data_IF_220453486418
#
_entry.id   IF_220453486418
#
_cell.length_a   1.000
_cell.length_b   1.000
_cell.length_c   1.000
_cell.angle_alpha   90.00
_cell.angle_beta   90.00
_cell.angle_gamma   90.00
#
_symmetry.space_group_name_H-M   'P 1'
#
loop_
_entity.id
_entity.type
_entity.pdbx_description
1 polymer ?
#
# COMPACT_ATOMS: atom_id res chain seq x y z
N UNK A 1 10.19 2.85 24.63
CA UNK A 1 9.56 4.00 24.19
C UNK A 1 8.53 3.52 22.79
N UNK A 2 7.19 3.74 23.23
CA UNK A 2 6.59 3.74 22.00
C UNK A 2 6.49 5.06 20.89
N UNK A 3 6.60 4.57 19.59
CA UNK A 3 6.43 5.46 19.05
C UNK A 3 4.70 6.02 18.71
N UNK A 4 4.56 7.55 18.09
CA UNK A 4 3.42 8.16 17.76
C UNK A 4 2.50 7.30 16.98
N UNK A 5 1.00 7.14 16.81
CA UNK A 5 0.29 6.94 15.49
C UNK A 5 1.10 7.81 14.53
N UNK A 6 1.08 9.33 14.67
CA UNK A 6 1.92 10.25 13.28
C UNK A 6 3.01 9.79 12.92
N UNK A 7 4.04 9.48 13.72
CA UNK A 7 5.37 8.84 13.48
C UNK A 7 5.35 7.26 12.55
N UNK A 8 4.25 6.48 13.41
CA UNK A 8 4.20 5.03 12.56
C UNK A 8 3.95 5.21 10.82
N UNK A 9 2.96 6.51 10.82
CA UNK A 9 2.71 6.75 9.68
C UNK A 9 3.71 7.30 8.56
N UNK A 10 4.44 8.60 9.15
CA UNK A 10 5.66 8.90 8.21
C UNK A 10 6.61 7.62 7.77
N UNK A 11 6.73 6.01 8.95
CA UNK A 11 7.50 5.96 8.41
C UNK A 11 7.36 5.17 7.11
N UNK A 12 5.13 4.48 7.51
CA UNK A 12 5.34 4.09 6.36
C UNK A 12 5.23 4.70 5.23
N UNK A 13 5.18 5.77 5.08
CA UNK A 13 5.26 6.81 3.72
C UNK A 13 7.00 6.90 3.16
N UNK A 14 7.66 7.14 4.02
CA UNK A 14 9.08 6.03 3.50
C UNK A 14 9.03 5.59 2.97
N UNK A 15 8.67 4.41 3.51
CA UNK A 15 8.88 3.07 3.16
C UNK A 15 7.80 2.93 1.73
N UNK A 16 7.32 3.26 1.75
CA UNK A 16 6.75 2.74 0.49
C UNK A 16 6.99 4.15 -0.86
N UNK A 17 7.79 5.27 -0.40
CA UNK A 17 8.66 5.53 -1.23
C UNK A 17 10.20 4.92 -1.97
N UNK A 18 10.93 4.46 -0.73
CA UNK A 18 11.84 3.23 -1.16
C UNK A 18 11.38 2.33 -1.35
N UNK A 19 10.35 1.86 -1.84
CA UNK A 19 9.76 0.52 -2.40
C UNK A 19 9.61 0.75 -3.91
N UNK A 20 8.55 1.68 -3.77
CA UNK A 20 8.45 2.11 -5.07
C UNK A 20 10.03 3.22 -6.31
N UNK A 21 10.51 3.25 -5.59
CA UNK A 21 12.58 3.57 -6.16
C UNK A 21 12.90 2.09 -6.63
N UNK A 22 13.31 1.68 -5.65
CA UNK A 22 13.55 0.41 -5.57
C UNK A 22 12.62 -0.78 -6.98
N UNK A 23 11.70 -0.56 -7.13
CA UNK A 23 10.83 -1.53 -7.77
C UNK A 23 10.36 -0.91 -9.72
N UNK A 24 10.96 0.49 -9.46
CA UNK A 24 10.70 0.97 -10.54
C UNK A 24 11.91 0.94 -11.57
N UNK A 25 13.07 0.36 -11.17
CA UNK A 25 14.31 -0.16 -11.88
C UNK A 25 14.11 -1.33 -12.61
N UNK A 26 13.42 -2.07 -12.14
CA UNK A 26 12.80 -3.33 -13.19
C UNK A 26 11.80 -3.85 -12.50
N UNK A 27 10.65 -3.83 -13.61
CA UNK A 27 9.47 -4.18 -13.01
C UNK A 27 9.38 -5.74 -13.34
N UNK A 28 9.90 -6.40 -14.65
CA UNK A 28 10.35 -7.74 -14.85
C UNK A 28 11.36 -8.94 -14.14
N UNK A 29 12.03 -7.99 -13.05
CA UNK A 29 13.17 -8.82 -12.53
C UNK A 29 12.25 -9.56 -11.89
N UNK A 30 12.78 -11.17 -11.60
CA UNK A 30 11.98 -12.10 -10.51
C UNK A 30 12.25 -11.71 -9.15
N UNK A 31 11.01 -12.39 -8.38
CA UNK A 31 11.46 -12.41 -6.89
C UNK A 31 11.87 -13.23 -5.92
N UNK A 32 12.75 -13.70 -5.60
CA UNK A 32 13.64 -14.73 -4.92
C UNK A 32 12.89 -15.51 -4.23
N UNK A 33 12.11 -14.25 -3.35
CA UNK A 33 11.49 -15.31 -1.97
C UNK A 33 9.95 -15.58 -2.27
N UNK A 34 9.48 -15.20 -3.89
CA UNK A 34 8.41 -15.54 -4.07
C UNK A 34 8.14 -16.16 -5.78
N UNK A 35 8.67 -17.12 -5.76
CA UNK A 35 8.66 -18.56 -7.04
C UNK A 35 7.67 -18.16 -8.33
N UNK A 36 8.02 -17.45 -9.42
CA UNK A 36 7.57 -17.28 -10.67
C UNK A 36 6.59 -16.03 -10.41
N UNK A 37 6.79 -15.24 -9.26
CA UNK A 37 6.51 -13.76 -9.55
C UNK A 37 7.22 -12.61 -9.87
N UNK A 38 7.15 -12.03 -10.47
CA UNK A 38 8.12 -10.67 -10.82
C UNK A 38 7.67 -9.34 -10.33
N UNK A 39 8.25 -8.53 -10.04
CA UNK A 39 8.45 -7.19 -9.65
C UNK A 39 7.13 -6.31 -9.51
N UNK A 40 6.60 -6.67 -10.57
CA UNK A 40 5.18 -6.20 -11.10
C UNK A 40 4.39 -7.24 -10.12
N UNK A 41 4.59 -8.27 -10.13
CA UNK A 41 3.23 -8.56 -9.16
C UNK A 41 3.35 -8.54 -7.69
N UNK A 42 4.71 -8.01 -7.58
CA UNK A 42 4.77 -7.72 -6.20
C UNK A 42 4.04 -6.23 -5.83
N UNK A 43 4.67 -5.51 -6.84
CA UNK A 43 3.79 -3.98 -6.83
C UNK A 43 2.47 -4.23 -6.71
N UNK A 44 1.85 -4.70 -7.75
CA UNK A 44 0.30 -5.03 -7.42
C UNK A 44 -0.17 -5.79 -6.54
N UNK A 45 0.23 -6.45 -5.78
CA UNK A 45 -0.31 -7.27 -4.80
C UNK A 45 0.16 -6.09 -3.52
N UNK A 46 1.22 -5.51 -3.14
CA UNK A 46 1.06 -4.19 -2.31
C UNK A 46 -0.14 -3.40 -2.16
N UNK A 47 -0.26 -2.84 -3.93
CA UNK A 47 -0.97 -2.22 -3.62
C UNK A 47 -2.20 -2.32 -3.43
N UNK A 48 -2.35 -3.40 -4.06
CA UNK A 48 -4.16 -4.09 -3.53
C UNK A 48 -4.43 -4.42 -1.88
N UNK A 49 -3.04 -4.69 -1.28
CA UNK A 49 -3.19 -4.60 0.29
C UNK A 49 -3.35 -3.49 0.54
N UNK A 50 -2.62 -2.04 -0.15
CA UNK A 50 -2.90 -1.18 0.66
C UNK A 50 -4.40 -0.15 0.13
N UNK A 51 -4.68 -0.54 -0.82
CA UNK A 51 -5.78 -0.12 -1.37
C UNK A 51 -7.44 -1.21 -0.48
N UNK A 52 -7.06 -1.43 -0.03
CA UNK A 52 -7.88 -2.73 0.88
C UNK A 52 -7.85 -1.74 2.57
N UNK A 53 -6.34 -1.45 2.48
CA UNK A 53 -6.53 -1.08 4.21
C UNK A 53 -7.67 0.41 3.97
N UNK A 54 -6.52 1.54 2.83
CA UNK A 54 -7.55 2.91 2.43
C UNK A 54 -9.23 2.79 3.15
N UNK A 55 -9.76 1.12 2.40
CA UNK A 55 -11.06 1.49 2.21
C UNK A 55 -11.86 1.44 3.92
N UNK A 56 -11.25 -0.12 4.35
CA UNK A 56 -11.30 -0.32 5.81
C UNK A 56 -10.98 1.12 6.45
N UNK A 57 -10.34 2.05 6.27
CA UNK A 57 -10.00 3.07 6.84
C UNK A 57 -11.25 4.24 6.96
N UNK A 58 -11.51 4.35 5.56
CA UNK A 58 -12.33 5.08 5.19
C UNK A 58 -13.96 5.02 5.73
N UNK A 59 -14.09 3.69 5.58
CA UNK A 59 -15.37 3.42 5.92
C UNK A 59 -15.43 2.68 7.51
N UNK A 60 -14.11 3.00 7.89
CA UNK A 60 -14.62 2.70 9.08
C UNK A 60 -15.04 0.78 9.63
N UNK A 61 -14.20 0.11 8.75
CA UNK A 61 -15.36 -1.06 8.99
C UNK A 61 -14.47 -1.88 10.07
N UNK A 62 -15.26 -2.43 10.74
CA UNK A 62 -15.10 -3.36 11.90
C UNK A 62 -15.01 -4.69 11.76
N UNK A 63 -15.32 -5.13 10.66
CA UNK A 63 -14.98 -6.92 10.26
C UNK A 63 -14.54 -6.76 8.98
N UNK A 64 -13.22 -7.27 8.30
CA UNK A 64 -12.71 -7.52 7.41
C UNK A 64 -13.46 -7.75 6.07
N UNK A 65 -13.66 -6.69 4.61
CA UNK A 65 -13.99 -7.45 3.55
C UNK A 65 -12.74 -7.97 3.22
N UNK A 66 -12.92 -9.20 2.39
CA UNK A 66 -11.51 -9.97 2.09
C UNK A 66 -10.72 -8.95 0.92
N UNK A 67 -9.19 -8.51 0.55
CA UNK A 67 -9.19 -7.72 -0.64
C UNK A 67 -9.24 -8.15 -1.70
N UNK A 68 -9.65 -7.02 -2.92
CA UNK A 68 -9.35 -7.78 -4.30
C UNK A 68 -7.96 -7.77 -4.47
N UNK A 69 -7.78 -8.48 -6.13
CA UNK A 69 -6.43 -8.56 -6.56
C UNK A 69 -6.60 -7.43 -7.75
N UNK A 70 -6.12 -6.37 -7.70
CA UNK A 70 -5.93 -5.13 -8.31
C UNK A 70 -4.82 -5.32 -9.25
N UNK A 71 -5.06 -4.92 -10.20
CA UNK A 71 -3.93 -4.43 -11.53
C UNK A 71 -3.95 -3.10 -11.65
N UNK A 72 -2.65 -2.49 -12.39
CA UNK A 72 -2.97 -0.96 -12.81
C UNK A 72 -3.59 -0.64 -13.83
N UNK A 73 -4.38 0.00 -14.23
CA UNK A 73 -4.92 0.20 -15.01
C UNK A 73 -4.48 0.40 -16.22
N UNK A 74 -4.87 -0.13 -17.30
CA UNK A 74 -4.44 0.22 -18.72
C UNK A 74 -3.85 1.40 -19.24
N UNK A 75 -3.24 1.81 -19.70
CA UNK A 75 -2.18 2.95 -20.12
C UNK A 75 -1.20 3.66 -18.83
N UNK A 76 -2.22 3.68 -17.55
CA UNK A 76 -1.07 3.82 -16.08
C UNK A 76 -0.30 3.31 -15.83
N UNK A 77 0.97 3.87 -16.13
CA UNK A 77 2.82 3.47 -15.57
C UNK A 77 2.51 2.49 -13.80
N UNK A 78 3.04 1.61 -13.59
CA UNK A 78 2.26 0.86 -12.70
C UNK A 78 3.06 1.50 -11.18
N UNK A 79 4.33 2.23 -11.53
CA UNK A 79 4.76 2.90 -10.21
C UNK A 79 4.48 3.67 -9.99
N UNK A 80 3.62 5.07 -10.94
CA UNK A 80 2.78 5.60 -10.43
C UNK A 80 1.66 5.71 -10.03
N UNK A 81 0.49 4.10 -10.61
CA UNK A 81 0.07 3.98 -10.09
C UNK A 81 -0.16 3.32 -8.35
N UNK A 82 1.13 2.58 -7.98
CA UNK A 82 1.55 2.44 -7.00
C UNK A 82 1.70 3.55 -6.01
N UNK A 83 2.11 4.44 -6.27
CA UNK A 83 2.68 5.70 -5.22
C UNK A 83 1.29 6.50 -5.02
N UNK A 84 0.28 6.22 -6.10
CA UNK A 84 -1.07 7.39 -5.82
C UNK A 84 -1.69 6.60 -4.91
N UNK A 85 -1.46 4.78 -5.16
CA UNK A 85 -2.50 4.27 -3.91
C UNK A 85 -2.08 4.27 -2.48
N UNK A 86 -0.83 4.39 -2.43
CA UNK A 86 0.03 4.33 -1.07
C UNK A 86 -0.37 5.69 -0.40
N UNK A 87 -0.25 6.89 -1.59
CA UNK A 87 -0.57 8.17 -0.80
C UNK A 87 -2.00 8.56 -0.82
N UNK A 88 -3.10 7.92 -1.24
CA UNK A 88 -4.55 7.93 -0.81
C UNK A 88 -4.58 7.19 0.86
N UNK A 89 -3.87 6.02 1.03
CA UNK A 89 -3.53 5.11 2.22
C UNK A 89 -2.82 6.62 3.35
N UNK A 90 -1.80 6.81 3.22
CA UNK A 90 -1.03 7.73 3.78
C UNK A 90 -2.10 9.07 4.42
N UNK A 91 -3.08 9.65 3.09
CA UNK A 91 -3.96 11.01 3.31
C UNK A 91 -4.88 9.72 4.20
N UNK A 92 -5.86 9.12 4.19
CA UNK A 92 -6.75 8.21 5.19
C UNK A 92 -5.90 8.28 6.97
N UNK A 93 -5.08 8.00 6.77
CA UNK A 93 -3.83 7.55 8.35
C UNK A 93 -4.14 9.05 8.57
N UNK A 94 -3.49 9.76 8.07
CA UNK A 94 -3.38 11.04 8.58
C UNK A 94 -4.77 12.59 8.74
N UNK A 95 -5.77 11.65 7.81
CA UNK A 95 -6.96 12.33 8.37
C UNK A 95 -8.05 11.58 9.56
N UNK A 96 -7.55 10.63 9.59
CA UNK A 96 -7.81 9.47 10.80
C UNK A 96 -7.49 9.68 12.58
N UNK A 97 -8.20 10.11 13.36
CA UNK A 97 -7.60 9.86 14.77
C UNK A 97 -7.26 8.54 14.75
N UNK A 98 -6.03 8.53 15.88
CA UNK A 98 -5.36 7.58 16.52
C UNK A 98 -6.34 6.82 16.89
N UNK A 99 -7.51 7.07 17.58
CA UNK A 99 -8.24 6.51 18.48
C UNK A 99 -9.43 5.80 17.84
N UNK A 100 -9.62 5.74 16.76
CA UNK A 100 -10.37 5.24 16.01
C UNK A 100 -10.30 3.34 15.73
N UNK A 101 -11.26 2.74 15.95
CA UNK A 101 -10.96 1.39 16.01
C UNK A 101 -11.32 0.99 14.61
N UNK A 102 -10.44 0.04 13.50
CA UNK A 102 -11.06 -0.45 12.49
C UNK A 102 -9.92 -1.43 12.67
N UNK A 103 -10.66 -2.53 11.16
CA UNK A 103 -9.73 -4.21 11.75
C UNK A 103 -9.16 -3.56 10.57
N UNK A 104 -7.46 -4.12 11.04
CA UNK A 104 -6.19 -4.00 9.96
C UNK A 104 -5.50 -5.68 10.16
#
# INVERSE_FOLDING_TARGET
MTASFATHVDWLEIENLAFADACERDLTASVPTCPGWTVLDLVAHHASYQAWITEVVNERLLAPRAPANLSPPDGVDPIDWYRAVGSALIDSFRSTDGAVHVWV
#
